data_IF_704924799627
#
_entry.id   IF_704924799627
#
_cell.length_a   1.000
_cell.length_b   1.000
_cell.length_c   1.000
_cell.angle_alpha   90.00
_cell.angle_beta   90.00
_cell.angle_gamma   90.00
#
_symmetry.space_group_name_H-M   'P 1'
#
loop_
_entity.id
_entity.type
_entity.pdbx_description
1 polymer ?
#
# COMPACT_ATOMS: atom_id res chain seq x y z
N UNK A 1 -28.14 -10.06 38.16
CA UNK A 1 -26.53 -10.14 37.50
C UNK A 1 -26.33 -11.53 37.60
N UNK A 2 -25.96 -12.63 38.36
CA UNK A 2 -25.44 -13.70 38.41
C UNK A 2 -26.47 -14.45 37.03
N UNK A 3 -27.66 -14.31 36.59
CA UNK A 3 -28.33 -15.36 35.58
C UNK A 3 -27.87 -15.04 34.12
N UNK A 4 -27.70 -13.33 34.45
CA UNK A 4 -27.21 -12.33 33.16
C UNK A 4 -25.94 -12.96 32.58
N UNK A 5 -24.67 -13.57 33.67
CA UNK A 5 -23.48 -13.81 33.18
C UNK A 5 -23.75 -15.21 33.25
N UNK A 6 -24.15 -15.72 33.38
CA UNK A 6 -24.76 -17.39 33.04
C UNK A 6 -24.87 -17.69 31.30
N UNK A 7 -25.98 -16.70 31.56
CA UNK A 7 -26.39 -16.85 29.33
C UNK A 7 -25.36 -15.93 28.78
N UNK A 8 -24.37 -15.25 28.93
CA UNK A 8 -23.35 -14.63 28.05
C UNK A 8 -21.89 -15.57 27.83
N UNK A 9 -21.47 -16.30 29.10
CA UNK A 9 -20.80 -17.59 29.73
C UNK A 9 -20.30 -17.59 27.82
N UNK A 10 -20.75 -18.82 27.51
CA UNK A 10 -20.77 -19.16 26.37
C UNK A 10 -20.59 -18.67 25.07
N UNK A 11 -20.56 -17.26 25.33
CA UNK A 11 -20.52 -16.43 23.90
C UNK A 11 -19.08 -15.47 24.44
N UNK A 12 -18.59 -15.48 25.50
CA UNK A 12 -17.40 -14.89 25.59
C UNK A 12 -16.11 -15.65 24.94
N UNK A 13 -15.97 -16.60 25.12
CA UNK A 13 -14.90 -17.36 23.64
C UNK A 13 -14.73 -17.22 22.73
N UNK A 14 -16.01 -17.32 21.79
CA UNK A 14 -16.17 -16.83 21.00
C UNK A 14 -16.34 -15.29 20.04
N UNK A 15 -16.51 -14.68 21.05
CA UNK A 15 -16.35 -12.63 20.78
C UNK A 15 -14.83 -12.73 20.98
N UNK A 16 -14.04 -13.46 22.21
CA UNK A 16 -12.54 -13.16 22.22
C UNK A 16 -11.95 -13.40 20.34
N UNK A 17 -12.16 -14.70 20.63
CA UNK A 17 -11.43 -15.18 19.40
C UNK A 17 -11.91 -14.24 17.99
N UNK A 18 -13.00 -14.20 17.62
CA UNK A 18 -13.41 -13.24 16.21
C UNK A 18 -12.81 -11.95 16.82
N UNK A 19 -12.42 -11.39 17.93
CA UNK A 19 -11.49 -9.90 17.98
C UNK A 19 -10.31 -10.10 17.92
N UNK A 20 -9.43 -10.54 18.34
CA UNK A 20 -8.42 -11.49 17.97
C UNK A 20 -7.77 -11.63 16.67
N UNK A 21 -8.70 -12.54 15.95
CA UNK A 21 -8.55 -13.08 14.54
C UNK A 21 -8.77 -11.23 13.40
N UNK A 22 -9.68 -10.85 14.19
CA UNK A 22 -9.97 -9.50 13.01
C UNK A 22 -8.64 -8.58 13.63
N UNK A 23 -8.43 -8.33 14.46
CA UNK A 23 -6.76 -7.35 15.14
C UNK A 23 -5.74 -8.19 14.19
N UNK A 24 -5.72 -9.79 14.31
CA UNK A 24 -4.86 -9.97 14.08
C UNK A 24 -4.41 -9.91 12.27
N UNK A 25 -6.05 -9.37 11.35
CA UNK A 25 -5.74 -9.36 10.02
C UNK A 25 -5.76 -8.00 10.01
N UNK A 26 -6.20 -7.27 10.50
CA UNK A 26 -6.22 -5.54 10.70
C UNK A 26 -4.70 -5.29 10.86
N UNK A 27 -3.96 -5.72 11.62
CA UNK A 27 -2.30 -6.15 11.63
C UNK A 27 -1.57 -6.33 10.63
N UNK A 28 -1.89 -7.30 9.65
CA UNK A 28 -0.99 -8.07 9.06
C UNK A 28 -1.51 -7.01 7.35
N UNK A 29 -2.71 -7.18 7.03
CA UNK A 29 -3.47 -6.75 5.95
C UNK A 29 -3.90 -5.11 6.06
N UNK A 30 -3.50 -5.01 5.05
CA UNK A 30 -4.14 -3.18 4.65
C UNK A 30 -5.25 -3.27 3.73
N UNK A 31 -6.56 -3.11 3.91
CA UNK A 31 -7.42 -2.84 2.83
C UNK A 31 -7.55 -1.99 1.93
N UNK A 32 -7.59 -1.46 1.16
CA UNK A 32 -7.62 0.19 0.53
C UNK A 32 -8.45 -0.08 -0.98
N UNK A 33 -9.20 1.33 -1.91
CA UNK A 33 -9.51 1.41 -3.02
C UNK A 33 -9.12 2.77 -3.69
N UNK A 34 -9.38 2.19 -4.98
CA UNK A 34 -8.59 2.80 -5.64
C UNK A 34 -9.44 4.00 -6.42
N UNK A 35 -9.42 5.19 -6.23
CA UNK A 35 -10.14 6.25 -6.46
C UNK A 35 -10.00 6.74 -7.82
N UNK A 36 -9.08 6.66 -8.22
CA UNK A 36 -8.11 6.73 -9.77
C UNK A 36 -7.75 5.67 -10.78
N UNK A 37 -7.84 6.44 -12.25
CA UNK A 37 -7.22 5.66 -13.07
C UNK A 37 -5.55 5.34 -13.44
N UNK A 38 -5.06 6.23 -12.25
CA UNK A 38 -3.87 6.38 -12.42
C UNK A 38 -2.66 4.99 -12.49
N UNK A 39 -3.17 3.83 -12.18
CA UNK A 39 -3.22 2.16 -12.06
C UNK A 39 -3.62 1.39 -13.27
N UNK A 40 -4.14 2.22 -13.87
CA UNK A 40 -4.95 1.71 -14.99
C UNK A 40 -4.34 0.89 -15.97
N UNK A 41 -4.23 -0.17 -16.24
CA UNK A 41 -5.07 -1.67 -16.05
C UNK A 41 -5.25 -2.17 -16.03
N UNK A 42 -4.05 -2.73 -14.78
CA UNK A 42 -3.58 -3.25 -13.98
C UNK A 42 -4.42 -3.38 -12.56
N UNK A 43 -4.83 -1.70 -12.06
CA UNK A 43 -5.89 -1.74 -10.67
C UNK A 43 -7.38 -0.82 -11.91
N UNK A 44 -8.01 -1.36 -11.84
CA UNK A 44 -9.36 -0.77 -12.19
C UNK A 44 -10.15 0.63 -11.23
N UNK A 45 -10.53 1.69 -11.40
CA UNK A 45 -10.98 2.38 -10.51
C UNK A 45 -12.37 1.80 -10.39
N UNK A 46 -12.46 2.10 -8.95
CA UNK A 46 -13.26 1.45 -8.22
C UNK A 46 -12.95 0.15 -7.94
N UNK A 47 -11.61 -0.73 -7.71
CA UNK A 47 -11.70 -1.51 -7.21
C UNK A 47 -11.21 -1.42 -6.07
N UNK A 48 -11.23 -2.88 -4.90
CA UNK A 48 -10.77 -2.86 -3.87
C UNK A 48 -9.48 -3.81 -4.11
N UNK A 49 -8.28 -3.48 -3.20
CA UNK A 49 -6.66 -3.81 -2.79
C UNK A 49 -6.65 -4.31 -1.93
N UNK A 50 -6.17 -5.47 -1.61
CA UNK A 50 -5.59 -5.88 -0.78
C UNK A 50 -3.84 -5.78 -0.23
N UNK A 51 -3.25 -5.01 0.84
CA UNK A 51 -1.57 -4.95 0.82
C UNK A 51 -1.27 -6.21 1.94
N UNK A 52 0.15 -6.53 1.92
CA UNK A 52 0.47 -6.91 2.96
C UNK A 52 1.33 -5.64 3.90
N UNK A 53 0.79 -5.67 5.07
CA UNK A 53 1.51 -4.47 5.50
C UNK A 53 2.96 -5.03 5.91
N UNK A 54 3.60 -6.33 6.23
CA UNK A 54 4.67 -7.00 6.83
C UNK A 54 5.02 -7.39 5.46
N UNK A 55 6.33 -6.88 5.00
CA UNK A 55 7.17 -7.16 3.78
C UNK A 55 8.29 -7.04 4.06
N UNK A 56 9.21 -7.90 3.90
CA UNK A 56 10.54 -8.37 3.68
C UNK A 56 11.58 -7.04 2.72
N UNK A 57 11.08 -7.54 1.56
CA UNK A 57 12.07 -6.63 0.45
C UNK A 57 11.35 -6.13 -0.37
N UNK A 58 11.12 -4.96 -0.67
CA UNK A 58 11.23 -4.51 -2.31
C UNK A 58 11.49 -4.18 -3.64
N UNK A 59 11.06 -4.42 -4.59
CA UNK A 59 11.84 -4.29 -5.51
C UNK A 59 10.88 -3.91 -6.96
N UNK A 60 11.66 -3.80 -7.98
CA UNK A 60 11.32 -3.27 -9.14
C UNK A 60 10.25 -3.64 -9.51
N UNK A 61 8.87 -3.29 -9.70
CA UNK A 61 7.98 -3.83 -10.48
C UNK A 61 6.61 -3.97 -9.25
N UNK A 62 7.30 -4.14 -7.77
CA UNK A 62 6.12 -4.34 -7.09
C UNK A 62 5.01 -3.19 -7.16
N UNK A 63 3.89 -3.02 -6.56
CA UNK A 63 2.78 -2.41 -6.38
C UNK A 63 2.86 -2.03 -4.92
N UNK A 64 3.13 -0.68 -4.92
CA UNK A 64 3.28 -0.04 -2.95
C UNK A 64 2.28 0.88 -3.12
N UNK A 65 1.52 0.56 -1.14
CA UNK A 65 0.55 1.88 -1.22
C UNK A 65 1.61 2.41 0.03
N UNK A 66 1.57 3.95 -0.13
CA UNK A 66 2.31 4.58 0.50
C UNK A 66 2.16 6.32 0.76
N UNK A 67 1.79 6.28 1.85
CA UNK A 67 1.70 7.73 2.32
C UNK A 67 2.76 8.90 1.43
N UNK A 68 2.14 9.25 1.27
CA UNK A 68 2.49 11.03 0.12
C UNK A 68 1.37 12.23 1.13
N UNK A 69 2.44 13.19 1.03
CA UNK A 69 1.73 14.17 1.76
C UNK A 69 0.52 14.00 3.04
N UNK A 70 -0.33 14.63 2.77
CA UNK A 70 -1.42 14.07 3.78
C UNK A 70 -2.84 12.39 3.07
N UNK A 71 -2.02 11.82 2.01
CA UNK A 71 -2.85 11.46 1.22
C UNK A 71 -1.97 10.05 0.99
N UNK A 72 -2.84 8.89 1.20
CA UNK A 72 -2.42 7.41 0.68
C UNK A 72 -2.19 7.00 -0.85
N UNK A 73 -1.41 6.50 -1.81
CA UNK A 73 -1.46 6.75 -3.08
C UNK A 73 -0.99 5.15 -3.33
N UNK A 74 -1.37 4.84 -4.45
CA UNK A 74 -0.98 3.47 -4.84
C UNK A 74 -0.06 3.38 -6.25
N UNK A 75 1.30 3.06 -6.65
CA UNK A 75 2.32 3.43 -7.42
C UNK A 75 2.79 2.02 -7.70
N UNK A 76 3.22 1.77 -8.97
CA UNK A 76 4.65 0.80 -9.33
C UNK A 76 5.96 1.49 -8.53
N UNK A 77 6.93 0.91 -8.61
CA UNK A 77 8.17 1.04 -7.94
C UNK A 77 8.55 0.50 -9.39
N UNK A 78 9.57 1.48 -9.81
CA UNK A 78 10.11 1.59 -11.29
C UNK A 78 11.35 2.15 -11.08
N UNK A 79 12.13 1.99 -9.77
CA UNK A 79 13.64 2.15 -9.58
C UNK A 79 13.50 1.69 -8.26
N UNK A 80 14.78 1.46 -7.77
CA UNK A 80 15.28 0.94 -6.39
C UNK A 80 16.51 2.10 -5.89
N UNK A 81 16.92 1.90 -4.54
CA UNK A 81 18.03 2.34 -4.60
C UNK A 81 19.54 2.32 -5.34
N UNK A 82 19.89 3.51 -5.83
CA UNK A 82 21.34 2.99 -6.02
C UNK A 82 20.80 2.96 -8.15
N UNK A 83 19.75 2.80 -8.10
CA UNK A 83 19.54 3.06 -9.69
C UNK A 83 19.66 4.19 -9.99
N UNK A 84 19.82 4.41 -11.35
CA UNK A 84 19.80 5.31 -11.92
C UNK A 84 19.04 5.77 -13.08
N UNK A 85 18.19 6.70 -13.39
CA UNK A 85 17.01 7.31 -14.31
C UNK A 85 17.55 8.79 -14.78
N UNK A 86 16.78 9.01 -15.93
CA UNK A 86 16.65 10.33 -16.54
C UNK A 86 14.74 10.73 -15.76
N UNK A 87 15.25 11.51 -15.09
CA UNK A 87 13.34 12.57 -14.69
C UNK A 87 14.31 14.28 -15.19
N UNK A 88 12.92 14.74 -15.89
CA UNK A 88 12.72 15.72 -16.35
C UNK A 88 13.90 16.29 -17.27
N UNK A 89 15.04 15.34 -17.72
CA UNK A 89 16.46 15.78 -18.56
C UNK A 89 17.42 15.51 -18.06
N UNK A 90 17.07 15.23 -16.50
CA UNK A 90 18.21 15.04 -15.23
C UNK A 90 18.96 13.61 -15.41
N UNK A 91 19.92 13.41 -15.00
CA UNK A 91 20.39 11.97 -14.37
C UNK A 91 19.78 12.48 -13.55
N UNK A 92 19.25 11.42 -12.57
CA UNK A 92 19.26 11.03 -11.03
C UNK A 92 19.52 9.99 -10.63
N UNK A 93 20.06 9.52 -9.54
CA UNK A 93 19.99 8.20 -8.86
C UNK A 93 18.87 8.19 -7.48
N UNK A 94 18.67 7.11 -7.56
CA UNK A 94 17.74 6.85 -6.36
C UNK A 94 18.57 6.45 -4.93
N UNK A 95 18.13 7.97 -4.08
CA UNK A 95 19.19 7.43 -2.84
C UNK A 95 18.62 6.00 -1.84
N UNK A 96 19.48 5.76 -0.97
CA UNK A 96 19.28 4.78 0.05
C UNK A 96 17.85 5.10 1.02
N UNK A 97 17.57 3.77 0.72
CA UNK A 97 16.21 3.97 1.38
C UNK A 97 15.14 4.41 0.72
N UNK A 98 14.93 4.74 -0.50
CA UNK A 98 14.02 5.49 -1.70
C UNK A 98 13.58 4.52 -2.98
N UNK A 99 12.10 5.05 -3.25
CA UNK A 99 11.88 4.02 -4.48
C UNK A 99 11.58 5.50 -5.66
N UNK A 100 11.77 5.00 -6.59
CA UNK A 100 10.99 5.60 -7.70
C UNK A 100 9.81 5.17 -8.43
N UNK A 101 8.80 5.42 -7.92
CA UNK A 101 7.36 5.13 -8.43
C UNK A 101 6.62 5.62 -9.48
N UNK A 102 6.27 4.79 -10.20
CA UNK A 102 5.05 5.28 -11.21
C UNK A 102 3.34 4.88 -11.71
N UNK A 103 2.70 5.55 -11.90
CA UNK A 103 1.52 5.05 -12.44
C UNK A 103 1.44 4.14 -13.53
N UNK A 104 0.89 2.74 -13.48
CA UNK A 104 0.85 2.29 -15.14
C UNK A 104 0.03 3.00 -16.08
N UNK A 105 -0.60 3.97 -15.79
CA UNK A 105 -1.54 4.48 -16.48
C UNK A 105 -0.70 5.92 -16.77
N UNK A 106 0.33 5.94 -17.48
CA UNK A 106 1.15 7.06 -17.82
C UNK A 106 0.50 8.09 -18.42
N UNK A 107 -0.51 8.42 -19.33
CA UNK A 107 -0.95 10.00 -19.39
C UNK A 107 -1.72 10.19 -18.30
N UNK A 108 -2.52 10.16 -17.18
CA UNK A 108 -3.27 9.96 -15.97
C UNK A 108 -3.12 9.71 -14.55
N UNK A 109 -0.96 9.98 -14.74
CA UNK A 109 -0.63 9.22 -13.56
C UNK A 109 -0.18 11.32 -12.69
N UNK A 110 -0.14 11.29 -11.92
CA UNK A 110 0.75 12.41 -10.95
C UNK A 110 1.35 11.61 -10.32
N UNK A 111 2.64 11.53 -10.60
CA UNK A 111 3.75 10.63 -9.58
C UNK A 111 4.91 10.80 -9.72
N UNK A 112 6.43 9.89 -9.58
CA UNK A 112 7.63 10.73 -9.01
C UNK A 112 8.38 11.82 -10.51
N UNK A 113 7.61 11.11 -11.60
CA UNK A 113 7.79 12.48 -12.71
C UNK A 113 7.98 13.68 -12.76
N UNK A 114 6.64 13.86 -11.77
CA UNK A 114 6.22 15.17 -11.84
C UNK A 114 6.33 15.73 -10.28
N UNK A 115 6.54 15.20 -9.28
CA UNK A 115 6.89 15.50 -8.02
C UNK A 115 8.37 16.39 -8.03
N UNK A 116 7.95 17.36 -7.28
CA UNK A 116 8.89 18.39 -6.12
C UNK A 116 10.15 17.20 -5.77
N UNK A 117 9.94 16.60 -4.65
CA UNK A 117 10.79 15.28 -4.62
C UNK A 117 10.03 14.32 -5.55
N UNK A 118 10.99 13.39 -6.07
CA UNK A 118 10.81 12.23 -6.95
C UNK A 118 10.52 11.01 -6.11
N UNK A 119 11.35 10.82 -4.96
CA UNK A 119 11.42 9.99 -4.18
C UNK A 119 10.53 9.79 -3.13
N UNK A 120 10.23 8.06 -3.11
CA UNK A 120 9.34 7.73 -1.61
C UNK A 120 10.42 7.18 -0.45
N UNK A 121 9.82 7.38 0.30
CA UNK A 121 11.01 7.28 1.29
C UNK A 121 10.42 5.75 1.99
N UNK A 122 11.13 4.46 2.11
CA UNK A 122 10.61 3.41 2.69
C UNK A 122 9.89 3.44 3.71
N UNK A 123 10.06 4.02 4.87
CA UNK A 123 9.27 4.42 5.83
C UNK A 123 7.85 5.38 5.63
N UNK A 124 7.53 5.43 4.45
CA UNK A 124 5.93 5.80 4.41
C UNK A 124 5.41 5.02 3.33
N UNK A 125 5.83 3.91 3.45
CA UNK A 125 5.70 2.55 2.45
C UNK A 125 4.76 2.04 3.44
N UNK A 126 3.30 1.76 3.53
CA UNK A 126 2.82 1.43 4.42
C UNK A 126 2.30 -0.31 4.03
N UNK A 127 2.44 -0.74 2.62
CA UNK A 127 1.94 -1.80 2.35
C UNK A 127 2.25 -2.40 0.89
N UNK A 128 2.56 -3.44 0.87
CA UNK A 128 3.15 -3.74 -0.67
C UNK A 128 1.95 -4.82 -0.83
N UNK A 129 1.14 -4.70 -2.24
CA UNK A 129 -0.22 -5.21 -3.08
C UNK A 129 0.04 -6.42 -3.37
N UNK A 130 -1.04 -7.39 -2.62
CA UNK A 130 -0.82 -8.66 -2.93
C UNK A 130 -2.15 -8.98 -4.62
N UNK A 131 -3.28 -9.15 -4.42
CA UNK A 131 -4.01 -9.00 -5.08
C UNK A 131 -4.58 -7.35 -5.12
N UNK A 132 -5.39 -7.21 -6.63
CA UNK A 132 -6.54 -6.78 -6.69
C UNK A 132 -7.76 -7.85 -6.41
N UNK A 133 -8.53 -7.05 -5.34
CA UNK A 133 -9.98 -7.91 -5.06
C UNK A 133 -11.04 -7.45 -6.41
N UNK A 134 -11.55 -8.32 -7.10
CA UNK A 134 -12.51 -8.13 -8.05
C UNK A 134 -13.83 -8.41 -7.70
#
# INVERSE_FOLDING_TARGET
MKALFRKIRPFIIPIIVTLIVVLLFHCIFMLGYVPTSSMEPTLETGSLILGLRHFDELETGDIIIFRYDSSYLVKRIAACEGDTLVNQNAIVTVPENCFYVLGDNAEDSHDSRYWNNPFVSYENVMAKLLLPIE
#
